data_IF_889997040421
#
_entry.id   IF_889997040421
#
_cell.length_a   1.000
_cell.length_b   1.000
_cell.length_c   1.000
_cell.angle_alpha   90.00
_cell.angle_beta   90.00
_cell.angle_gamma   90.00
#
_symmetry.space_group_name_H-M   'P 1'
#
loop_
_entity.id
_entity.type
_entity.pdbx_description
1 polymer ?
#
# COMPACT_ATOMS: atom_id res chain seq x y z
N UNK A 1 3.60 9.88 14.37
CA UNK A 1 2.82 9.15 13.36
C UNK A 1 2.78 7.98 13.19
N UNK A 2 1.58 7.17 14.09
CA UNK A 2 1.79 5.71 13.83
C UNK A 2 1.49 4.79 13.09
N UNK A 3 2.12 4.22 12.32
CA UNK A 3 1.96 3.04 11.03
C UNK A 3 0.68 2.03 12.04
N UNK A 4 -0.02 1.79 10.84
CA UNK A 4 -0.75 0.60 10.78
C UNK A 4 -0.65 -0.69 10.21
N UNK A 5 -1.30 -1.72 10.43
CA UNK A 5 -0.92 -2.72 9.28
C UNK A 5 -1.60 -2.76 8.29
N UNK A 6 -0.68 -3.10 6.87
CA UNK A 6 -1.43 -2.85 6.09
C UNK A 6 -2.20 -4.27 5.34
N UNK A 7 -4.11 -4.13 5.81
CA UNK A 7 -4.29 -5.51 5.27
C UNK A 7 -4.76 -5.46 3.92
N UNK A 8 -3.96 -6.29 2.97
CA UNK A 8 -4.22 -6.17 1.32
C UNK A 8 -5.45 -6.35 1.07
N UNK A 9 -5.96 -7.20 1.53
CA UNK A 9 -7.58 -8.09 1.17
C UNK A 9 -8.89 -7.16 1.32
N UNK A 10 -8.45 -6.17 2.59
CA UNK A 10 -9.69 -5.48 2.77
C UNK A 10 -10.35 -5.13 1.51
N UNK A 11 -11.68 -5.10 1.90
CA UNK A 11 -12.44 -4.71 0.73
C UNK A 11 -12.29 -3.21 0.05
N UNK A 12 -12.54 -3.56 -1.30
CA UNK A 12 -13.15 -2.50 -1.73
C UNK A 12 -13.32 -0.67 -0.96
N UNK A 13 -12.95 0.28 -1.49
CA UNK A 13 -12.74 1.38 -0.69
C UNK A 13 -13.28 1.50 0.63
N UNK A 14 -12.44 0.64 1.51
CA UNK A 14 -12.10 0.85 2.78
C UNK A 14 -10.90 1.84 2.72
N UNK A 15 -11.42 2.96 3.84
CA UNK A 15 -10.66 3.55 4.01
C UNK A 15 -9.29 3.44 4.89
N UNK A 16 -8.09 4.24 4.05
CA UNK A 16 -6.62 4.59 4.65
C UNK A 16 -6.15 5.74 4.65
N UNK A 17 -5.61 5.91 5.41
CA UNK A 17 -4.65 7.19 5.85
C UNK A 17 -3.66 7.15 4.12
N UNK A 18 -3.36 8.30 3.28
CA UNK A 18 -2.46 8.30 2.54
C UNK A 18 -1.95 9.53 2.50
N UNK A 19 -0.73 9.32 2.26
CA UNK A 19 0.24 11.09 2.38
C UNK A 19 0.46 11.47 1.38
N UNK A 20 0.20 12.55 0.55
CA UNK A 20 0.19 13.02 -0.75
C UNK A 20 0.97 14.68 -0.85
N UNK A 21 0.74 15.36 -1.76
CA UNK A 21 0.89 17.09 -2.23
C UNK A 21 -0.19 17.34 -2.45
N UNK A 22 -0.52 17.91 -1.41
CA UNK A 22 -2.10 18.93 -1.42
C UNK A 22 -1.93 19.48 -3.27
N UNK A 23 -3.09 19.59 -3.96
CA UNK A 23 -3.25 19.64 -5.47
C UNK A 23 -3.85 20.85 -5.48
N UNK A 24 -4.84 21.50 -4.25
CA UNK A 24 -4.39 22.89 -4.45
C UNK A 24 -2.97 23.89 -4.23
N UNK A 25 -2.22 22.92 -3.57
CA UNK A 25 -0.98 23.99 -2.69
C UNK A 25 0.25 22.75 -3.17
N UNK A 26 1.02 22.07 -3.98
CA UNK A 26 2.00 21.89 -4.15
C UNK A 26 3.11 21.92 -3.22
N UNK A 27 2.68 22.40 -2.35
CA UNK A 27 4.27 22.69 -1.75
C UNK A 27 3.80 22.46 0.09
N UNK A 28 2.20 22.20 -0.17
CA UNK A 28 1.97 21.27 1.43
C UNK A 28 1.88 19.98 0.94
N UNK A 29 2.24 19.03 1.84
CA UNK A 29 2.24 17.53 2.13
C UNK A 29 1.02 17.39 3.00
N UNK A 30 0.23 16.97 2.98
CA UNK A 30 -1.22 16.57 3.66
C UNK A 30 -1.37 14.93 3.77
N UNK A 31 -1.96 14.83 5.04
CA UNK A 31 -2.29 13.47 5.33
C UNK A 31 -4.17 12.99 5.08
N UNK A 32 -4.68 12.37 4.45
CA UNK A 32 -6.05 12.13 3.98
C UNK A 32 -6.27 10.91 4.18
N UNK A 33 -7.84 10.48 4.19
CA UNK A 33 -8.30 9.57 3.83
C UNK A 33 -8.56 9.30 2.31
N UNK A 34 -8.30 7.89 2.04
CA UNK A 34 -8.52 7.62 0.72
C UNK A 34 -9.23 5.75 0.46
N UNK A 35 -9.95 6.09 -0.49
CA UNK A 35 -10.58 4.61 -0.96
C UNK A 35 -9.11 3.33 -1.16
N UNK A 36 -9.44 2.45 -0.69
CA UNK A 36 -8.66 1.32 -1.18
C UNK A 36 -8.98 0.85 -2.42
N UNK A 37 -8.68 1.15 -3.36
CA UNK A 37 -8.45 0.45 -5.00
C UNK A 37 -8.91 1.38 -6.35
N UNK A 38 -8.76 1.46 -6.84
CA UNK A 38 -8.86 2.56 -7.73
C UNK A 38 -9.63 1.65 -9.02
N UNK A 39 -11.00 2.37 -9.86
CA UNK A 39 -11.48 2.29 -10.80
C UNK A 39 -10.53 2.85 -11.44
N UNK A 40 -11.03 1.59 -13.06
CA UNK A 40 -10.29 2.59 -14.58
C UNK A 40 -10.90 3.56 -15.04
N UNK A 41 -10.28 4.44 -15.65
CA UNK A 41 -11.08 5.94 -16.50
C UNK A 41 -11.93 5.32 -17.57
N UNK A 42 -11.92 4.38 -18.30
CA UNK A 42 -12.45 3.65 -19.54
C UNK A 42 -13.56 3.03 -18.71
N UNK A 43 -14.94 3.40 -19.50
CA UNK A 43 -15.95 2.89 -18.71
C UNK A 43 -16.30 1.33 -18.83
N UNK A 44 -17.62 1.16 -17.85
CA UNK A 44 -18.51 -0.02 -17.54
C UNK A 44 -17.81 -1.29 -18.26
N UNK A 45 -17.64 -1.83 -17.18
CA UNK A 45 -16.55 -3.12 -17.81
C UNK A 45 -15.65 -3.85 -16.78
N UNK A 46 -14.57 -3.29 -17.02
CA UNK A 46 -13.62 -3.17 -16.10
C UNK A 46 -13.43 -3.20 -14.60
N UNK A 47 -13.02 -4.17 -14.21
CA UNK A 47 -13.04 -4.71 -12.54
C UNK A 47 -12.22 -3.62 -11.43
N UNK A 48 -12.31 -3.07 -10.44
CA UNK A 48 -11.62 -2.02 -9.75
C UNK A 48 -10.15 -3.00 -9.22
N UNK A 49 -9.26 -2.39 -9.44
CA UNK A 49 -8.05 -2.79 -8.78
C UNK A 49 -7.43 -2.32 -7.59
N UNK A 50 -6.94 -3.00 -7.16
CA UNK A 50 -5.92 -2.41 -5.61
C UNK A 50 -4.30 -2.28 -6.31
N UNK A 51 -3.91 -2.99 -7.07
CA UNK A 51 -2.25 -3.22 -6.69
C UNK A 51 -1.93 -2.66 -8.74
N UNK A 52 -1.09 -1.86 -8.79
CA UNK A 52 -0.43 -1.52 -10.32
C UNK A 52 1.00 -1.84 -10.62
N UNK A 53 1.11 -3.21 -10.85
CA UNK A 53 2.29 -3.47 -11.52
C UNK A 53 3.40 -1.92 -12.43
N UNK A 54 4.52 -2.01 -11.66
CA UNK A 54 5.08 -0.62 -12.09
C UNK A 54 5.81 -1.12 -13.53
N UNK A 55 6.36 -2.23 -13.57
CA UNK A 55 7.38 -2.55 -15.14
C UNK A 55 6.09 -2.15 -16.25
N UNK A 56 7.32 -0.96 -16.99
CA UNK A 56 6.78 -0.53 -18.15
C UNK A 56 5.67 0.49 -18.01
N UNK A 57 6.08 0.89 -16.96
CA UNK A 57 4.46 1.64 -16.29
C UNK A 57 5.22 3.37 -15.77
N UNK A 58 5.08 4.69 -16.04
CA UNK A 58 5.45 5.87 -15.38
C UNK A 58 4.83 6.29 -14.73
N UNK A 59 4.71 7.15 -13.16
CA UNK A 59 4.12 7.36 -12.24
C UNK A 59 4.37 9.17 -12.31
N UNK A 60 4.40 9.96 -13.67
CA UNK A 60 4.57 11.12 -13.42
C UNK A 60 3.88 12.05 -12.51
N UNK A 61 2.56 12.06 -11.92
CA UNK A 61 1.44 12.23 -10.98
C UNK A 61 0.96 11.58 -10.21
N UNK A 62 0.09 12.11 -9.39
CA UNK A 62 -0.60 11.49 -8.42
C UNK A 62 0.03 10.57 -7.69
N UNK A 63 1.12 10.79 -7.10
CA UNK A 63 1.60 9.80 -6.11
C UNK A 63 1.49 9.99 -4.73
N UNK A 64 1.66 9.07 -4.17
CA UNK A 64 1.47 8.99 -2.96
C UNK A 64 2.20 7.70 -1.70
N UNK A 65 2.12 8.31 -0.65
CA UNK A 65 2.41 7.55 0.34
C UNK A 65 1.52 6.81 1.46
N UNK A 66 1.61 5.37 1.47
CA UNK A 66 0.81 4.69 2.52
C UNK A 66 1.43 3.88 3.66
N UNK A 67 1.41 4.82 4.41
CA UNK A 67 2.44 4.23 6.16
C UNK A 67 1.78 3.23 6.53
N UNK A 68 2.60 2.17 6.33
CA UNK A 68 2.24 0.82 7.00
C UNK A 68 3.37 -0.06 7.83
N UNK A 69 3.03 -0.48 8.84
CA UNK A 69 3.97 -1.02 9.99
C UNK A 69 4.07 -2.64 9.68
N UNK A 70 3.27 -3.22 8.59
CA UNK A 70 3.68 -4.59 8.07
C UNK A 70 2.53 -4.59 6.36
N UNK A 71 2.99 -5.69 5.60
CA UNK A 71 1.88 -5.84 4.09
C UNK A 71 1.94 -7.31 4.58
N UNK A 72 1.07 -8.10 3.74
CA UNK A 72 0.21 -9.19 3.80
C UNK A 72 0.71 -9.98 2.42
N UNK A 73 1.38 -11.06 2.43
CA UNK A 73 1.51 -12.12 1.32
C UNK A 73 0.70 -13.22 1.38
N UNK A 74 0.33 -13.80 0.56
CA UNK A 74 -0.24 -15.24 0.58
C UNK A 74 0.37 -16.26 -0.46
N UNK A 75 0.30 -17.80 0.25
CA UNK A 75 0.73 -18.89 -0.54
C UNK A 75 -0.37 -19.94 -0.15
N UNK A 76 -0.46 -20.21 -1.31
CA UNK A 76 -2.24 -20.68 -1.50
C UNK A 76 -3.20 -20.55 -0.54
N UNK A 77 -3.17 -20.79 0.75
CA UNK A 77 -3.95 -20.72 1.92
C UNK A 77 -3.63 -20.39 2.68
N UNK A 78 -2.42 -20.25 3.05
CA UNK A 78 -1.44 -19.58 3.87
C UNK A 78 -1.44 -18.30 4.31
N UNK A 79 -1.33 -17.38 5.06
CA UNK A 79 -1.09 -16.06 5.20
C UNK A 79 0.35 -15.15 5.86
N UNK A 80 0.99 -14.81 5.39
CA UNK A 80 2.21 -13.85 6.04
C UNK A 80 2.52 -12.63 6.52
N UNK A 81 2.67 -12.46 7.18
CA UNK A 81 2.70 -10.77 7.37
C UNK A 81 4.18 -11.11 7.17
N UNK A 82 4.72 -9.45 6.85
CA UNK A 82 5.79 -9.17 6.52
C UNK A 82 5.66 -7.88 7.30
N UNK A 83 6.76 -7.89 7.76
CA UNK A 83 7.47 -6.52 8.82
C UNK A 83 9.34 -6.00 8.52
N UNK A 84 9.49 -4.99 8.61
CA UNK A 84 11.11 -4.39 8.58
C UNK A 84 11.81 -5.58 9.53
N UNK A 85 12.80 -5.96 9.57
CA UNK A 85 13.63 -6.92 10.03
C UNK A 85 13.73 -6.23 11.46
N UNK A 86 14.05 -4.78 11.22
CA UNK A 86 14.64 -3.68 12.31
C UNK A 86 13.88 -3.31 13.41
N UNK A 87 12.39 -3.84 13.18
CA UNK A 87 11.34 -3.37 13.83
C UNK A 87 10.29 -2.22 13.35
N UNK A 88 11.26 -1.35 12.79
CA UNK A 88 10.67 -0.03 11.93
C UNK A 88 9.57 -0.20 11.18
N UNK A 89 8.71 1.06 10.95
CA UNK A 89 7.71 0.79 10.12
C UNK A 89 8.18 1.63 8.69
N UNK A 90 7.30 1.49 7.67
CA UNK A 90 8.02 2.16 6.23
C UNK A 90 6.69 2.53 5.24
N UNK A 91 6.52 3.06 4.21
CA UNK A 91 5.86 3.52 3.46
C UNK A 91 5.82 2.25 2.26
N UNK A 92 4.39 1.86 1.86
CA UNK A 92 4.26 1.94 0.59
C UNK A 92 3.96 2.92 -0.45
N UNK A 93 4.69 2.75 -1.63
CA UNK A 93 4.47 3.67 -2.78
C UNK A 93 3.05 3.06 -3.58
N UNK A 94 2.45 4.67 -3.52
CA UNK A 94 0.79 4.53 -4.25
C UNK A 94 0.27 5.12 -5.46
N UNK A 95 -0.45 5.32 -6.15
CA UNK A 95 -0.92 5.87 -6.94
C UNK A 95 -2.56 6.35 -6.51
N UNK A 96 -2.87 7.90 -6.44
CA UNK A 96 -4.09 8.39 -6.19
C UNK A 96 -4.92 8.81 -6.91
N UNK A 97 -5.84 8.62 -6.90
CA UNK A 97 -7.39 9.73 -7.95
C UNK A 97 -8.17 10.30 -7.26
N UNK A 98 -8.57 11.87 -7.75
CA UNK A 98 -9.25 12.39 -7.46
C UNK A 98 -10.45 12.13 -7.10
N UNK A 99 -11.41 12.31 -6.37
CA UNK A 99 -12.70 11.76 -6.40
C UNK A 99 -13.53 12.28 -7.51
N UNK A 100 -14.74 11.13 -8.07
CA UNK A 100 -15.66 11.82 -8.87
C UNK A 100 -17.31 11.41 -8.03
N UNK A 101 -18.45 11.66 -8.84
CA UNK A 101 -19.50 11.54 -8.50
C UNK A 101 -20.03 10.07 -7.72
N UNK A 102 -19.12 8.75 -8.89
CA UNK A 102 -19.45 7.66 -8.45
C UNK A 102 -18.34 6.81 -8.11
N UNK A 103 -17.24 7.39 -7.60
CA UNK A 103 -16.24 6.54 -7.17
C UNK A 103 -15.56 7.90 -5.88
N UNK A 104 -15.07 7.51 -4.64
CA UNK A 104 -14.52 8.68 -3.82
C UNK A 104 -12.99 8.52 -3.98
N UNK A 105 -12.42 9.94 -4.07
CA UNK A 105 -11.02 9.79 -3.35
C UNK A 105 -10.24 8.67 -3.04
N UNK A 106 -9.58 7.91 -4.03
CA UNK A 106 -9.40 6.29 -3.90
C UNK A 106 -7.33 6.37 -4.51
N UNK A 107 -6.77 5.33 -3.83
CA UNK A 107 -5.34 5.34 -4.60
C UNK A 107 -5.28 3.35 -4.27
N UNK A 108 -4.52 2.97 -5.38
CA UNK A 108 -3.91 1.54 -5.61
C UNK A 108 -2.35 1.59 -5.16
N UNK A 109 -1.75 0.58 -4.53
CA UNK A 109 -0.34 0.23 -4.67
C UNK A 109 0.83 -0.05 -5.63
N UNK A 110 1.44 0.79 -5.62
CA UNK A 110 2.61 -0.11 -6.65
C UNK A 110 2.87 -1.40 -6.37
N UNK A 111 3.16 -2.40 -7.12
CA UNK A 111 3.50 -3.19 -7.25
C UNK A 111 5.57 -3.48 -7.68
N UNK A 112 5.96 -4.10 -7.17
CA UNK A 112 7.57 -4.88 -7.66
C UNK A 112 7.87 -6.45 -7.41
N UNK A 113 8.83 -6.82 -8.83
CA UNK A 113 9.34 -8.19 -7.80
C UNK A 113 9.52 -8.72 -6.39
N UNK A 114 8.82 -9.74 -5.96
CA UNK A 114 9.45 -9.39 -4.77
C UNK A 114 11.04 -9.81 -3.98
N UNK A 115 11.16 -9.24 -3.25
CA UNK A 115 12.60 -9.88 -2.54
C UNK A 115 13.12 -11.27 -2.35
N UNK A 116 14.52 -11.34 -2.14
CA UNK A 116 14.53 -12.50 -1.90
C UNK A 116 13.72 -13.56 -0.43
N UNK A 117 13.74 -12.69 0.35
CA UNK A 117 12.97 -12.84 1.49
C UNK A 117 11.12 -13.06 1.05
N UNK A 118 10.42 -12.15 0.32
CA UNK A 118 9.12 -12.68 -0.17
C UNK A 118 9.21 -13.78 -0.96
N UNK A 119 9.94 -13.09 -1.91
CA UNK A 119 9.69 -14.58 -3.02
C UNK A 119 9.36 -15.84 -2.99
N UNK A 120 9.95 -16.77 -1.85
CA UNK A 120 9.13 -17.69 -2.06
C UNK A 120 7.72 -18.24 -1.21
N UNK A 121 6.92 -17.04 -0.93
CA UNK A 121 5.67 -16.97 -0.52
C UNK A 121 4.92 -16.69 -2.46
N UNK A 122 5.62 -15.47 -2.62
CA UNK A 122 4.65 -14.67 -3.10
C UNK A 122 5.56 -13.76 -4.37
N UNK A 123 5.52 -14.06 -5.92
CA UNK A 123 6.43 -13.03 -6.65
C UNK A 123 6.49 -12.33 -6.40
N UNK A 124 5.53 -11.15 -6.40
CA UNK A 124 5.49 -9.99 -5.85
C UNK A 124 4.92 -9.44 -4.69
N UNK A 125 5.51 -7.92 -4.51
CA UNK A 125 5.31 -7.54 -2.76
C UNK A 125 4.76 -6.25 -3.57
N UNK A 126 4.37 -5.02 -2.41
CA UNK A 126 4.45 -4.05 -2.30
C UNK A 126 5.74 -2.85 -2.86
N UNK A 127 6.05 -2.00 -3.59
CA UNK A 127 6.95 -1.45 -3.31
C UNK A 127 6.99 -0.57 -2.33
N UNK A 128 7.92 -1.12 -1.52
CA UNK A 128 8.33 -0.71 0.29
C UNK A 128 9.18 0.61 -0.02
N UNK A 129 9.24 1.65 0.66
CA UNK A 129 9.64 2.88 0.47
C UNK A 129 10.43 3.16 1.97
N UNK A 130 11.27 3.54 2.22
CA UNK A 130 12.25 3.60 3.62
C UNK A 130 12.25 4.96 3.92
N UNK A 131 11.97 5.18 4.92
CA UNK A 131 11.36 6.75 5.26
C UNK A 131 12.40 7.60 5.05
N UNK A 132 13.36 7.55 4.73
CA UNK A 132 14.29 8.66 4.23
C UNK A 132 14.05 8.90 2.50
N UNK A 133 13.31 7.84 2.02
CA UNK A 133 13.24 8.12 0.54
C UNK A 133 11.47 8.12 -0.32
N UNK A 134 10.90 8.85 0.96
CA UNK A 134 9.57 9.35 1.87
C UNK A 134 9.02 9.96 0.25
N UNK A 135 10.16 11.38 0.52
CA UNK A 135 10.26 12.56 -0.27
C UNK A 135 10.49 12.25 -1.31
N UNK A 136 11.75 12.05 -2.05
CA UNK A 136 11.70 11.49 -3.03
C UNK A 136 10.92 10.89 -3.99
N UNK A 137 10.28 10.27 -3.44
CA UNK A 137 9.13 9.27 -4.28
C UNK A 137 7.93 10.41 -4.39
N UNK A 138 7.72 11.36 -3.69
CA UNK A 138 6.23 12.59 -3.79
C UNK A 138 6.72 13.48 -4.08
N UNK A 139 7.95 14.31 -4.42
CA UNK A 139 8.51 14.99 -5.44
C UNK A 139 9.29 14.91 -6.45
N UNK A 140 9.24 13.52 -6.85
CA UNK A 140 9.98 13.30 -8.53
C UNK A 140 11.50 13.84 -8.08
N UNK A 141 12.38 13.73 -7.23
CA UNK A 141 13.45 14.04 -6.74
C UNK A 141 14.22 12.75 -7.46
N UNK A 142 13.95 11.54 -7.71
CA UNK A 142 14.73 10.85 -7.77
C UNK A 142 14.18 9.82 -8.80
N UNK A 143 14.73 9.29 -10.32
CA UNK A 143 14.05 8.42 -11.08
C UNK A 143 13.31 7.19 -10.02
N UNK A 144 12.28 6.91 -10.36
CA UNK A 144 11.01 5.92 -9.66
C UNK A 144 11.55 4.50 -10.17
N UNK A 145 12.64 4.39 -11.17
CA UNK A 145 13.23 2.97 -11.04
C UNK A 145 14.15 2.53 -9.55
N UNK A 146 15.13 4.13 -9.40
CA UNK A 146 15.63 3.52 -8.60
C UNK A 146 14.80 3.76 -6.86
N UNK A 147 13.85 3.98 -6.84
CA UNK A 147 12.69 3.69 -5.77
C UNK A 147 11.90 2.40 -5.89
N UNK A 148 11.85 2.15 -6.69
CA UNK A 148 10.59 1.04 -7.19
C UNK A 148 11.76 -0.36 -7.20
N UNK A 149 12.24 -0.83 -6.28
CA UNK A 149 13.07 -1.81 -6.31
C UNK A 149 13.24 -2.77 -5.24
N UNK A 150 12.84 -4.12 -5.51
CA UNK A 150 13.24 -4.53 -4.06
C UNK A 150 13.96 -4.35 -3.04
N UNK A 151 14.07 -4.34 -1.60
CA UNK A 151 15.22 -4.55 -0.78
C UNK A 151 16.12 -5.27 -0.56
N UNK A 152 17.12 -5.51 -0.33
CA UNK A 152 18.13 -6.34 -0.20
C UNK A 152 17.37 -7.44 0.38
N UNK A 153 18.31 -8.45 0.47
CA UNK A 153 17.84 -9.73 1.52
C UNK A 153 18.03 -9.30 2.83
N UNK A 154 17.62 -10.66 3.45
CA UNK A 154 17.39 -10.10 5.06
C UNK A 154 16.87 -8.58 5.29
N UNK A 155 16.09 -8.02 4.69
CA UNK A 155 15.39 -7.15 5.23
C UNK A 155 14.17 -6.99 6.16
N UNK A 156 13.26 -7.89 5.53
CA UNK A 156 11.95 -8.19 6.30
C UNK A 156 11.84 -9.33 6.73
N UNK A 157 11.85 -9.64 7.81
CA UNK A 157 10.83 -10.85 8.70
C UNK A 157 9.73 -10.61 8.51
N UNK A 158 9.32 -12.58 8.46
CA UNK A 158 7.83 -12.71 8.45
C UNK A 158 7.31 -13.78 8.43
N UNK A 159 6.49 -13.98 9.22
CA UNK A 159 5.18 -14.55 10.37
C UNK A 159 4.65 -15.25 9.66
N UNK A 160 3.70 -16.33 9.84
CA UNK A 160 2.95 -17.20 9.56
C UNK A 160 1.46 -16.10 10.37
N UNK A 161 0.35 -15.75 9.62
CA UNK A 161 -0.80 -15.37 10.61
C UNK A 161 -1.79 -16.11 10.23
N UNK A 162 -2.71 -16.89 11.68
CA UNK A 162 -3.69 -17.52 11.28
C UNK A 162 -4.81 -17.31 10.31
N UNK A 163 -5.96 -17.92 10.13
CA UNK A 163 -7.01 -17.41 9.33
C UNK A 163 -7.71 -16.36 10.46
N UNK A 164 -8.25 -15.50 10.11
CA UNK A 164 -9.02 -14.75 10.99
C UNK A 164 -10.31 -15.41 11.75
N UNK A 165 -10.12 -15.90 12.77
CA UNK A 165 -11.19 -16.06 13.88
C UNK A 165 -11.91 -14.94 13.97
N UNK A 166 -13.17 -14.68 13.44
CA UNK A 166 -13.97 -13.44 13.74
C UNK A 166 -14.16 -13.94 15.50
N UNK A 167 -13.62 -13.12 16.68
CA UNK A 167 -13.93 -13.21 17.82
C UNK A 167 -15.36 -12.53 17.31
N UNK A 168 -16.07 -13.35 18.04
CA UNK A 168 -17.58 -12.85 18.37
C UNK A 168 -17.27 -11.57 19.23
N UNK A 169 -18.04 -10.38 18.84
CA UNK A 169 -18.27 -9.20 19.38
C UNK A 169 -19.11 -9.37 20.79
N UNK A 170 -17.94 -9.09 21.92
CA UNK A 170 -18.27 -9.08 23.18
C UNK A 170 -19.33 -7.84 23.33
N UNK A 171 -20.49 -8.56 22.96
CA UNK A 171 -21.62 -7.64 23.71
C UNK A 171 -21.61 -7.80 25.10
N UNK A 172 -21.22 -6.34 26.00
CA UNK A 172 -21.77 -5.58 27.31
C UNK A 172 -23.09 -6.27 27.62
N UNK A 173 -23.12 -6.96 28.87
CA UNK A 173 -23.97 -6.95 29.15
C UNK A 173 -23.87 -5.88 30.03
N UNK A 174 -24.96 -5.11 29.72
CA UNK A 174 -25.88 -4.34 30.79
C UNK A 174 -26.56 -4.72 31.63
N UNK A 175 -25.52 -4.69 33.30
CA UNK A 175 -26.53 -4.75 34.21
C UNK A 175 -27.68 -3.39 34.30
#
# INVERSE_FOLDING_TARGET
MKASPFESEAAFGTRRPIIRRNPDNMQEVEMVEAGWGLQPWEGQGTKPFKFIRSEGKMFPTHRCLIPASEFQVKNGDRRFRVTLDDGNWFYLAGVWRPGNPDWPLSFAVVTIEANPDVFFYQERQGAVLLRRQNMAWLDLSVPQEELLQPLPARSFAIAEIAPRVELPRQTELAL
#
